data_IF_301044775433
#
_entry.id   IF_301044775433
#
_cell.length_a   1.000
_cell.length_b   1.000
_cell.length_c   1.000
_cell.angle_alpha   90.00
_cell.angle_beta   90.00
_cell.angle_gamma   90.00
#
_symmetry.space_group_name_H-M   'P 1'
#
loop_
_entity.id
_entity.type
_entity.pdbx_description
1 polymer ?
#
# COMPACT_ATOMS: atom_id res chain seq x y z
N UNK A 1 -17.20 -22.20 -13.09
CA UNK A 1 -16.69 -22.00 -14.15
C UNK A 1 -15.52 -21.29 -13.85
N UNK A 2 -14.63 -20.96 -15.30
CA UNK A 2 -13.41 -21.02 -15.26
C UNK A 2 -13.68 -19.49 -16.19
N UNK A 3 -12.61 -18.42 -15.83
CA UNK A 3 -12.45 -17.22 -16.18
C UNK A 3 -11.89 -17.32 -17.78
N UNK A 4 -11.84 -16.32 -18.65
CA UNK A 4 -11.16 -16.68 -19.69
C UNK A 4 -9.79 -15.96 -19.22
N UNK A 5 -8.36 -16.46 -19.78
CA UNK A 5 -7.53 -15.81 -19.57
C UNK A 5 -7.29 -14.39 -19.87
N UNK A 6 -8.22 -13.64 -20.58
CA UNK A 6 -8.17 -12.04 -20.95
C UNK A 6 -8.82 -11.57 -19.50
N UNK A 7 -9.79 -12.01 -18.92
CA UNK A 7 -10.79 -11.84 -18.07
C UNK A 7 -9.85 -11.39 -16.85
N UNK A 8 -9.24 -12.75 -16.72
CA UNK A 8 -8.32 -13.23 -14.85
C UNK A 8 -7.17 -11.92 -15.24
N UNK A 9 -6.65 -12.12 -16.46
CA UNK A 9 -5.54 -10.84 -16.17
C UNK A 9 -5.70 -9.28 -16.34
N UNK A 10 -7.31 -8.90 -16.77
CA UNK A 10 -7.71 -7.84 -16.86
C UNK A 10 -8.13 -7.30 -15.24
N UNK A 11 -8.35 -8.63 -14.60
CA UNK A 11 -8.47 -8.64 -12.97
C UNK A 11 -7.50 -8.07 -12.34
N UNK A 12 -6.54 -9.10 -12.67
CA UNK A 12 -5.10 -8.90 -12.07
C UNK A 12 -4.95 -7.43 -12.44
N UNK A 13 -4.58 -7.23 -13.39
CA UNK A 13 -4.16 -5.62 -13.90
C UNK A 13 -4.62 -5.08 -12.94
N UNK A 14 -6.39 -4.32 -12.87
CA UNK A 14 -6.56 -3.71 -12.03
C UNK A 14 -6.43 -3.76 -10.54
N UNK A 15 -5.96 -5.12 -10.59
CA UNK A 15 -6.19 -5.31 -8.85
C UNK A 15 -4.68 -4.54 -8.74
N UNK A 16 -3.75 -4.66 -9.48
CA UNK A 16 -2.01 -4.53 -9.18
C UNK A 16 -2.49 -2.78 -9.18
N UNK A 17 -2.50 -2.07 -10.10
CA UNK A 17 -2.93 -0.63 -10.08
C UNK A 17 -3.65 -0.47 -8.40
N UNK A 18 -4.55 -0.86 -8.31
CA UNK A 18 -5.10 -0.39 -6.91
C UNK A 18 -4.46 -0.70 -5.77
N UNK A 19 -3.77 -1.40 -6.01
CA UNK A 19 -2.18 -1.87 -4.63
C UNK A 19 -1.57 -0.92 -4.99
N UNK A 20 -1.25 0.21 -5.60
CA UNK A 20 -0.27 1.16 -5.74
C UNK A 20 0.95 0.61 -7.15
N UNK A 21 0.85 0.30 -7.80
CA UNK A 21 2.26 -0.17 -8.37
C UNK A 21 1.61 0.67 -9.75
N UNK A 22 2.72 1.21 -10.34
CA UNK A 22 3.40 1.81 -11.24
C UNK A 22 3.01 0.92 -12.73
N UNK A 23 2.34 1.81 -13.56
CA UNK A 23 2.58 1.47 -14.91
C UNK A 23 3.54 0.06 -15.39
N UNK A 24 4.73 0.41 -15.24
CA UNK A 24 5.49 -0.69 -15.57
C UNK A 24 5.92 -1.61 -14.52
N UNK A 25 5.34 -1.07 -13.38
CA UNK A 25 5.49 -2.23 -12.74
C UNK A 25 3.91 -3.37 -13.18
N UNK A 26 3.17 -3.04 -13.34
CA UNK A 26 1.93 -3.77 -13.69
C UNK A 26 2.35 -4.80 -14.70
N UNK A 27 3.13 -4.31 -16.07
CA UNK A 27 3.34 -4.81 -17.31
C UNK A 27 4.28 -6.01 -16.71
N UNK A 28 5.26 -5.41 -16.12
CA UNK A 28 6.17 -6.27 -15.50
C UNK A 28 5.98 -7.64 -14.78
N UNK A 29 5.13 -7.19 -13.64
CA UNK A 29 4.28 -8.98 -12.83
C UNK A 29 3.40 -9.19 -13.86
N UNK A 30 2.87 -8.49 -14.84
CA UNK A 30 1.82 -9.34 -15.88
C UNK A 30 2.78 -10.40 -16.58
N UNK A 31 3.55 -9.67 -16.93
CA UNK A 31 4.68 -10.82 -17.53
C UNK A 31 5.25 -11.66 -17.20
N UNK A 32 5.16 -11.69 -16.07
CA UNK A 32 5.98 -12.57 -15.32
C UNK A 32 4.85 -14.17 -14.89
N UNK A 33 3.72 -13.10 -14.81
CA UNK A 33 2.66 -13.94 -14.04
C UNK A 33 1.83 -14.93 -15.43
N UNK A 34 2.16 -14.43 -16.51
CA UNK A 34 2.25 -15.66 -17.82
C UNK A 34 3.51 -16.76 -17.79
N UNK A 35 4.41 -16.91 -16.79
CA UNK A 35 5.01 -17.91 -16.90
C UNK A 35 5.29 -18.65 -16.36
N UNK A 36 5.35 -19.91 -16.09
CA UNK A 36 5.47 -20.82 -15.05
C UNK A 36 6.89 -20.37 -14.67
N UNK A 37 6.87 -20.76 -13.02
CA UNK A 37 7.98 -21.31 -12.19
C UNK A 37 8.42 -19.50 -11.76
N UNK A 38 7.47 -18.25 -11.74
CA UNK A 38 7.76 -16.90 -11.42
C UNK A 38 6.67 -17.10 -10.44
N UNK A 39 6.73 -17.44 -9.62
CA UNK A 39 6.13 -17.81 -7.94
C UNK A 39 6.59 -16.70 -7.13
N UNK A 40 7.99 -17.39 -7.36
CA UNK A 40 8.59 -16.73 -5.94
C UNK A 40 9.11 -15.44 -6.44
N UNK A 41 9.50 -15.05 -7.51
CA UNK A 41 9.63 -13.80 -8.14
C UNK A 41 8.69 -12.09 -8.04
N UNK A 42 7.29 -13.23 -8.11
CA UNK A 42 6.04 -11.99 -8.04
C UNK A 42 5.95 -12.57 -6.80
N UNK A 43 5.99 -13.48 -5.56
CA UNK A 43 5.84 -13.30 -4.16
C UNK A 43 6.77 -11.84 -3.52
N UNK A 44 7.91 -12.09 -4.32
CA UNK A 44 9.10 -10.91 -3.67
C UNK A 44 8.79 -9.77 -3.92
N UNK A 45 8.14 -9.20 -5.21
CA UNK A 45 7.69 -7.48 -5.72
C UNK A 45 6.54 -7.70 -4.99
N UNK A 46 5.94 -8.22 -4.68
CA UNK A 46 4.31 -7.98 -4.19
C UNK A 46 4.62 -7.09 -2.63
N UNK A 47 5.81 -8.58 -1.50
CA UNK A 47 6.60 -8.30 -0.39
C UNK A 47 7.16 -6.89 -0.47
N UNK A 48 7.65 -6.33 -1.10
CA UNK A 48 8.56 -5.14 -1.54
C UNK A 48 7.16 -4.20 -1.59
N UNK A 49 6.36 -4.37 -2.12
CA UNK A 49 5.49 -3.25 -2.46
C UNK A 49 4.37 -3.04 -0.98
N UNK A 50 4.19 -4.17 -0.17
CA UNK A 50 3.72 -4.47 1.05
C UNK A 50 4.55 -3.61 2.10
N UNK A 51 5.99 -3.79 1.85
CA UNK A 51 6.56 -3.23 2.82
C UNK A 51 7.17 -1.42 2.58
N UNK A 52 6.91 -0.99 1.49
CA UNK A 52 6.94 0.46 0.60
C UNK A 52 5.37 0.91 1.42
N UNK A 53 4.44 0.05 1.68
CA UNK A 53 2.91 0.68 1.47
C UNK A 53 2.95 0.64 3.83
N UNK A 54 3.87 -0.09 4.28
CA UNK A 54 3.80 -0.42 5.66
C UNK A 54 4.54 1.08 6.10
N UNK A 55 5.85 1.60 5.38
CA UNK A 55 6.58 2.24 5.49
C UNK A 55 5.45 3.91 5.39
N UNK A 56 4.79 3.73 4.40
CA UNK A 56 4.12 5.13 4.63
C UNK A 56 2.94 5.07 5.43
N UNK A 57 2.46 3.74 5.86
CA UNK A 57 1.51 4.00 6.86
C UNK A 57 1.96 4.44 8.49
N UNK A 58 3.28 3.91 8.79
CA UNK A 58 3.97 4.45 10.00
C UNK A 58 4.55 5.67 9.55
N UNK A 59 4.92 6.52 8.49
CA UNK A 59 4.78 7.78 8.50
C UNK A 59 3.82 8.50 8.54
N UNK A 60 2.58 8.51 8.44
CA UNK A 60 1.57 8.94 8.57
C UNK A 60 0.61 8.87 9.78
N UNK A 61 1.26 7.53 10.36
CA UNK A 61 1.03 7.40 12.02
C UNK A 61 1.66 8.41 12.88
N UNK A 62 2.73 8.66 12.36
CA UNK A 62 3.57 9.21 12.99
C UNK A 62 3.12 11.02 13.07
N UNK A 63 2.94 10.74 11.92
CA UNK A 63 1.87 12.65 11.62
C UNK A 63 0.73 12.83 12.62
N UNK A 64 0.26 11.37 12.45
CA UNK A 64 -1.02 11.54 13.21
C UNK A 64 -0.77 11.95 14.70
N UNK A 65 0.46 11.03 15.13
CA UNK A 65 0.13 11.35 16.51
C UNK A 65 0.78 12.23 16.91
N UNK A 66 1.45 13.34 16.15
CA UNK A 66 1.63 14.56 16.29
C UNK A 66 0.28 15.61 15.97
N UNK A 67 -0.64 15.22 15.36
CA UNK A 67 -2.07 15.90 15.50
C UNK A 67 -2.46 15.63 16.60
N UNK A 68 -2.36 14.67 17.11
CA UNK A 68 -3.64 13.90 18.26
C UNK A 68 -2.70 14.74 19.62
N UNK A 69 -1.33 14.88 20.17
CA UNK A 69 -0.73 15.86 20.88
C UNK A 69 -0.95 17.65 20.54
N UNK A 70 -1.07 18.08 19.72
CA UNK A 70 -1.61 19.30 19.31
C UNK A 70 -2.43 19.60 19.97
N UNK A 71 -4.01 18.49 19.53
CA UNK A 71 -5.48 18.96 20.28
C UNK A 71 -5.42 18.25 21.67
N UNK A 72 -4.64 17.69 22.12
CA UNK A 72 -4.09 17.22 23.13
C UNK A 72 -4.09 18.70 23.92
N UNK A 73 -3.25 19.24 23.58
CA UNK A 73 -2.15 20.71 24.04
C UNK A 73 -3.64 21.87 23.83
N UNK A 74 -3.83 21.89 22.67
CA UNK A 74 -5.01 22.63 22.74
C UNK A 74 -6.12 23.14 23.70
N UNK A 75 -6.73 21.47 24.03
CA UNK A 75 -7.84 21.54 24.81
C UNK A 75 -7.24 21.57 26.37
N UNK A 76 -6.31 20.93 26.47
CA UNK A 76 -5.21 21.27 28.13
C UNK A 76 -4.89 22.66 28.55
N UNK A 77 -4.20 23.32 27.35
CA UNK A 77 -3.60 24.40 27.31
C UNK A 77 -4.27 25.76 28.85
N UNK A 78 -5.35 25.44 28.65
CA UNK A 78 -6.00 26.18 29.04
C UNK A 78 -5.62 26.41 30.68
N UNK A 79 -5.69 24.69 31.02
CA UNK A 79 -5.47 24.56 32.67
C UNK A 79 -4.03 24.75 32.59
N UNK A 80 -3.03 24.23 32.01
CA UNK A 80 -1.75 25.06 32.10
C UNK A 80 -1.59 26.35 32.36
N UNK A 81 -2.48 27.09 31.45
CA UNK A 81 -2.24 28.62 31.77
C UNK A 81 -3.14 28.97 32.98
N UNK A 82 -3.86 28.12 33.17
CA UNK A 82 -4.65 28.74 34.45
C UNK A 82 -3.98 29.07 35.98
N UNK A 83 -2.83 28.61 36.01
CA UNK A 83 -2.18 28.71 37.14
C UNK A 83 -2.40 29.87 37.57
#
# INVERSE_FOLDING_TARGET
>A
MRLKKTEANAGLSSLLKSAGFEPSDVRRYMELSARSGTEAVRARILREQRGRLMDELHRRQQVLDKVDYLIWQAENGRQQKGR
#
